data_IF_837421365421
#
_entry.id   IF_837421365421
#
_cell.length_a   1.000
_cell.length_b   1.000
_cell.length_c   1.000
_cell.angle_alpha   90.00
_cell.angle_beta   90.00
_cell.angle_gamma   90.00
#
_symmetry.space_group_name_H-M   'P 1'
#
loop_
_entity.id
_entity.type
_entity.pdbx_description
1 polymer ?
#
# COMPACT_ATOMS: atom_id res chain seq x y z
N UNK A 1 -30.22 -19.57 18.41
CA UNK A 1 -30.83 -18.67 17.60
C UNK A 1 -30.89 -17.51 17.43
N UNK A 2 -30.01 -16.41 16.70
CA UNK A 2 -30.02 -15.01 16.63
C UNK A 2 -31.52 -14.13 16.74
N UNK A 3 -32.49 -14.51 16.50
CA UNK A 3 -33.77 -13.89 16.33
C UNK A 3 -34.07 -14.18 17.62
N UNK A 4 -33.93 -14.83 18.87
CA UNK A 4 -34.64 -14.90 20.04
C UNK A 4 -33.60 -14.18 21.00
N UNK A 5 -31.98 -14.62 20.73
CA UNK A 5 -30.88 -13.51 21.22
C UNK A 5 -30.86 -12.13 20.62
N UNK A 6 -32.17 -11.80 19.62
CA UNK A 6 -31.80 -9.94 19.43
C UNK A 6 -32.46 -8.95 20.77
N UNK A 7 -33.57 -9.57 21.19
CA UNK A 7 -34.26 -8.75 22.33
C UNK A 7 -33.58 -8.55 23.71
N UNK A 8 -33.39 -9.20 24.00
CA UNK A 8 -32.54 -9.35 25.77
C UNK A 8 -30.86 -8.17 25.28
N UNK A 9 -30.60 -8.86 23.96
CA UNK A 9 -29.06 -8.25 23.62
C UNK A 9 -29.67 -6.88 23.34
N UNK A 10 -30.42 -5.92 22.64
CA UNK A 10 -30.92 -5.04 22.26
C UNK A 10 -31.16 -4.32 23.83
N UNK A 11 -31.76 -4.49 24.77
CA UNK A 11 -32.15 -3.99 25.68
C UNK A 11 -30.63 -3.65 26.55
N UNK A 12 -29.58 -4.42 26.65
CA UNK A 12 -28.36 -4.81 27.05
C UNK A 12 -27.84 -3.45 26.67
N UNK A 13 -27.81 -3.34 24.94
CA UNK A 13 -26.69 -2.60 24.38
C UNK A 13 -27.22 -0.81 24.50
N UNK A 14 -28.78 -1.06 24.62
CA UNK A 14 -29.47 0.53 24.74
C UNK A 14 -29.75 1.10 26.05
N UNK A 15 -29.40 0.07 27.58
CA UNK A 15 -29.42 0.39 29.12
C UNK A 15 -28.28 0.71 29.52
N UNK A 16 -27.07 -0.20 28.92
CA UNK A 16 -25.95 -0.25 29.62
C UNK A 16 -24.63 -0.58 28.85
N UNK A 17 -23.93 0.45 28.18
CA UNK A 17 -23.26 0.45 27.24
C UNK A 17 -22.00 0.11 27.44
N UNK A 18 -21.65 0.25 29.19
CA UNK A 18 -20.42 0.01 29.59
C UNK A 18 -20.40 -1.45 30.33
N UNK A 19 -21.46 -2.32 30.27
CA UNK A 19 -21.67 -3.45 30.69
C UNK A 19 -20.39 -4.37 30.31
N UNK A 20 -20.21 -5.07 28.61
CA UNK A 20 -18.60 -5.39 28.44
C UNK A 20 -19.09 -5.44 27.19
N UNK A 21 -17.64 -5.77 26.90
CA UNK A 21 -17.40 -5.83 25.05
C UNK A 21 -17.81 -6.83 24.61
N UNK A 22 -18.54 -7.79 24.76
CA UNK A 22 -19.20 -8.83 24.63
C UNK A 22 -20.67 -8.42 23.41
N UNK A 23 -21.25 -6.95 24.03
CA UNK A 23 -22.74 -6.57 24.02
C UNK A 23 -22.27 -6.18 22.08
N UNK A 24 -20.78 -5.77 22.08
CA UNK A 24 -20.50 -4.93 20.45
C UNK A 24 -20.30 -6.14 19.62
N UNK A 25 -19.02 -7.17 20.52
CA UNK A 25 -18.58 -8.00 19.56
C UNK A 25 -20.15 -8.56 18.97
N UNK A 26 -21.01 -9.18 20.19
CA UNK A 26 -22.00 -10.38 19.20
C UNK A 26 -22.85 -9.69 19.29
N UNK A 27 -22.98 -8.58 19.59
CA UNK A 27 -24.59 -7.69 18.74
C UNK A 27 -24.04 -7.47 17.27
N UNK A 28 -22.86 -6.80 16.59
CA UNK A 28 -22.74 -7.46 15.60
C UNK A 28 -22.66 -8.70 14.62
N UNK A 29 -22.35 -9.76 15.22
CA UNK A 29 -22.67 -11.27 14.97
C UNK A 29 -24.11 -11.24 14.72
N UNK A 30 -25.64 -11.12 15.92
CA UNK A 30 -26.53 -11.38 16.02
C UNK A 30 -26.82 -10.26 14.57
N UNK A 31 -26.45 -8.92 14.29
CA UNK A 31 -27.45 -8.32 13.44
C UNK A 31 -27.04 -8.65 12.28
N UNK A 32 -25.67 -8.96 11.62
CA UNK A 32 -24.84 -9.52 10.38
C UNK A 32 -26.08 -10.47 9.89
N UNK A 33 -26.07 -11.99 10.88
CA UNK A 33 -27.41 -13.21 10.48
C UNK A 33 -28.63 -12.13 10.80
N UNK A 34 -29.42 -11.52 11.44
CA UNK A 34 -30.27 -10.60 11.07
C UNK A 34 -30.75 -10.46 9.55
N UNK A 35 -29.62 -9.66 8.91
CA UNK A 35 -29.51 -8.67 7.52
C UNK A 35 -29.11 -9.99 6.77
N UNK A 36 -28.78 -10.64 6.96
CA UNK A 36 -28.45 -11.77 5.61
C UNK A 36 -30.20 -12.65 5.64
N UNK A 37 -30.64 -12.87 7.09
CA UNK A 37 -31.94 -13.92 6.72
C UNK A 37 -32.87 -13.14 6.60
N UNK A 38 -32.93 -11.82 6.67
CA UNK A 38 -34.30 -10.82 6.52
C UNK A 38 -34.44 -10.68 5.16
N UNK A 39 -36.04 -11.15 4.66
CA UNK A 39 -36.93 -10.80 3.28
C UNK A 39 -37.55 -9.44 2.84
N UNK A 40 -37.46 -9.01 4.23
CA UNK A 40 -37.98 -7.63 3.84
C UNK A 40 -36.75 -6.20 4.11
N UNK A 41 -36.83 -5.41 3.25
CA UNK A 41 -35.80 -4.63 2.68
C UNK A 41 -36.00 -3.57 3.69
N UNK A 42 -36.87 -2.94 4.20
CA UNK A 42 -36.95 -2.34 5.24
C UNK A 42 -36.51 -2.45 6.60
N UNK A 43 -36.90 -3.60 7.03
CA UNK A 43 -36.37 -4.75 8.02
C UNK A 43 -34.80 -4.58 7.67
N UNK A 44 -34.02 -5.03 6.88
CA UNK A 44 -32.78 -5.08 6.53
C UNK A 44 -31.87 -3.72 6.93
N UNK A 45 -32.58 -2.61 6.66
CA UNK A 45 -32.32 -1.47 6.40
C UNK A 45 -31.91 -1.18 7.73
N UNK A 46 -33.25 -1.36 8.46
CA UNK A 46 -33.33 -1.16 9.96
C UNK A 46 -31.99 -1.81 10.92
N UNK A 47 -32.08 -3.33 10.90
CA UNK A 47 -30.78 -4.09 10.89
C UNK A 47 -28.95 -3.64 10.79
N UNK A 48 -29.47 -3.17 9.29
CA UNK A 48 -27.75 -2.29 8.80
C UNK A 48 -27.66 -1.16 9.46
N UNK A 49 -28.79 -0.37 9.72
CA UNK A 49 -28.16 1.37 10.51
C UNK A 49 -28.07 0.94 12.07
N UNK A 50 -28.23 -0.59 12.79
CA UNK A 50 -28.22 -0.59 14.23
C UNK A 50 -26.91 -1.38 14.28
N UNK A 51 -26.55 -1.91 13.17
CA UNK A 51 -25.23 -2.17 13.20
C UNK A 51 -23.97 -1.51 13.07
N UNK A 52 -24.81 -0.24 11.82
CA UNK A 52 -23.43 0.82 12.34
C UNK A 52 -23.58 1.71 13.34
N UNK A 53 -24.20 1.68 13.90
CA UNK A 53 -24.82 1.98 15.41
C UNK A 53 -23.86 1.27 16.59
N UNK A 54 -24.06 0.20 16.22
CA UNK A 54 -23.03 -0.73 17.20
C UNK A 54 -21.54 -0.64 17.37
N UNK A 55 -21.08 -0.42 16.19
CA UNK A 55 -19.50 0.31 16.01
C UNK A 55 -19.85 1.67 16.72
N UNK A 56 -20.59 2.56 16.25
CA UNK A 56 -19.95 3.76 16.73
C UNK A 56 -20.63 4.53 17.74
N UNK A 57 -21.06 3.72 18.89
CA UNK A 57 -21.12 3.37 20.26
C UNK A 57 -20.20 2.70 21.25
N UNK A 58 -19.67 1.64 20.04
CA UNK A 58 -18.74 1.43 20.64
C UNK A 58 -17.28 1.59 20.44
N UNK A 59 -17.24 2.60 19.95
CA UNK A 59 -15.99 3.59 19.33
C UNK A 59 -16.28 4.92 21.19
N UNK A 60 -17.59 5.13 21.27
CA UNK A 60 -17.89 6.06 22.05
C UNK A 60 -17.19 6.14 23.54
N UNK A 61 -17.73 4.53 23.67
CA UNK A 61 -17.25 4.09 25.01
C UNK A 61 -16.13 3.30 25.13
N UNK A 62 -14.91 3.47 24.31
CA UNK A 62 -14.05 2.44 23.78
C UNK A 62 -13.02 2.60 25.05
N UNK A 63 -13.10 3.77 25.72
CA UNK A 63 -11.78 3.97 26.78
C UNK A 63 -12.52 3.07 28.05
N UNK A 64 -13.67 3.54 28.55
CA UNK A 64 -14.92 2.39 29.35
C UNK A 64 -14.47 0.92 28.87
N UNK A 65 -14.50 0.44 27.85
CA UNK A 65 -14.73 -0.72 27.46
C UNK A 65 -13.25 -1.79 27.53
N UNK A 66 -12.27 -0.51 26.95
CA UNK A 66 -10.54 -1.81 27.31
C UNK A 66 -10.22 -1.41 28.59
N UNK A 67 -10.74 -1.08 29.84
CA UNK A 67 -10.49 -1.19 31.26
C UNK A 67 -11.07 -2.44 31.77
N UNK A 68 -11.76 -2.87 30.98
CA UNK A 68 -12.45 -4.32 30.99
C UNK A 68 -12.09 -5.92 30.70
N UNK A 69 -10.76 -5.51 29.96
CA UNK A 69 -10.66 -6.84 28.81
C UNK A 69 -8.91 -6.05 29.07
N UNK A 70 -8.14 -7.62 28.79
CA UNK A 70 -6.74 -7.61 28.85
C UNK A 70 -6.09 -7.39 27.88
N UNK A 71 -6.46 -7.67 26.64
CA UNK A 71 -6.81 -7.15 24.99
C UNK A 71 -7.31 -5.81 24.61
N UNK A 72 -6.94 -4.89 24.93
CA UNK A 72 -7.91 -3.37 24.43
C UNK A 72 -7.95 -3.59 22.84
N UNK A 73 -8.98 -3.17 22.31
CA UNK A 73 -9.15 -2.46 21.01
C UNK A 73 -8.74 -0.89 20.73
N UNK A 74 -8.46 -0.98 19.65
CA UNK A 74 -8.39 0.56 18.86
C UNK A 74 -9.33 1.18 18.20
N UNK A 75 -9.37 2.10 18.19
CA UNK A 75 -10.34 3.06 17.43
C UNK A 75 -10.33 2.85 15.53
N UNK A 76 -9.05 2.50 15.12
CA UNK A 76 -8.88 1.78 13.92
C UNK A 76 -9.16 0.79 13.81
N UNK A 77 -9.21 -0.59 15.24
CA UNK A 77 -9.95 -2.02 14.96
C UNK A 77 -11.14 -1.63 14.82
N UNK A 78 -12.18 -1.05 15.27
CA UNK A 78 -13.16 -1.06 15.72
C UNK A 78 -13.83 -0.30 14.18
N UNK A 79 -13.34 0.79 13.64
CA UNK A 79 -13.26 1.49 12.50
C UNK A 79 -12.89 0.66 11.23
N UNK A 80 -12.11 -0.38 11.27
CA UNK A 80 -11.96 -1.45 10.19
C UNK A 80 -12.69 -2.27 9.82
N UNK A 81 -13.76 -2.59 11.29
CA UNK A 81 -14.71 -3.67 11.28
C UNK A 81 -15.89 -3.49 10.87
N UNK A 82 -15.99 -1.52 10.98
CA UNK A 82 -17.56 -1.48 10.77
C UNK A 82 -17.38 -0.59 9.20
N UNK A 83 -15.96 -0.90 8.70
CA UNK A 83 -16.31 -0.58 7.30
C UNK A 83 -16.44 -1.58 6.36
N UNK A 84 -15.83 -3.03 6.92
CA UNK A 84 -16.32 -4.36 6.66
C UNK A 84 -17.74 -4.38 6.41
N UNK A 85 -18.44 -4.12 7.46
CA UNK A 85 -19.63 -4.13 7.56
C UNK A 85 -20.15 -3.19 6.73
N UNK A 86 -20.45 -2.52 7.02
CA UNK A 86 -20.94 -1.17 6.13
C UNK A 86 -20.48 -1.85 4.27
N UNK A 87 -19.63 -2.13 3.69
CA UNK A 87 -19.24 -2.53 2.39
C UNK A 87 -19.66 -3.93 2.26
N UNK A 88 -20.20 -5.16 3.12
CA UNK A 88 -20.19 -5.96 2.97
C UNK A 88 -21.50 -6.49 3.07
N UNK A 89 -22.77 -6.09 4.01
CA UNK A 89 -23.86 -5.83 4.62
C UNK A 89 -24.86 -4.74 3.88
N UNK A 90 -24.48 -4.22 2.97
CA UNK A 90 -25.76 -2.99 2.19
C UNK A 90 -25.59 -1.75 2.36
N UNK A 91 -24.06 -1.43 2.50
CA UNK A 91 -23.54 0.12 2.84
C UNK A 91 -23.61 0.41 0.73
N UNK A 92 -24.26 1.57 0.39
CA UNK A 92 -23.93 2.34 -0.47
C UNK A 92 -23.66 3.11 -1.11
N UNK A 93 -22.80 3.71 -0.44
CA UNK A 93 -22.19 5.12 -0.75
C UNK A 93 -20.70 4.22 -0.31
N UNK A 94 -19.70 4.84 -1.80
CA UNK A 94 -18.09 4.03 -1.68
C UNK A 94 -17.28 5.14 -1.12
N UNK A 95 -17.73 6.53 -1.16
CA UNK A 95 -16.87 7.54 -0.65
C UNK A 95 -17.03 7.48 0.68
N UNK A 96 -18.17 7.15 1.37
CA UNK A 96 -18.47 7.15 3.03
C UNK A 96 -17.49 5.56 3.47
N UNK A 97 -17.82 4.52 2.68
CA UNK A 97 -17.22 3.01 2.75
C UNK A 97 -15.31 3.19 2.48
N UNK A 98 -15.00 4.15 1.48
CA UNK A 98 -13.53 4.44 1.59
C UNK A 98 -12.90 5.35 2.57
N UNK A 99 -14.24 6.37 3.22
CA UNK A 99 -13.52 7.28 4.05
C UNK A 99 -13.35 6.50 5.66
N UNK A 100 -13.73 5.18 6.12
CA UNK A 100 -13.87 4.32 6.80
C UNK A 100 -12.74 3.45 6.60
N UNK A 101 -12.42 2.73 5.65
CA UNK A 101 -11.47 1.70 5.15
C UNK A 101 -9.59 2.80 5.48
N UNK A 102 -10.10 3.93 4.89
CA UNK A 102 -8.56 4.57 4.80
C UNK A 102 -8.22 5.43 6.00
N UNK A 103 -9.72 5.27 7.13
CA UNK A 103 -8.97 5.91 8.63
C UNK A 103 -8.54 5.09 8.92
N UNK A 104 -9.11 3.49 9.05
CA UNK A 104 -8.61 2.81 9.49
C UNK A 104 -7.35 1.83 9.34
N UNK A 105 -7.13 1.65 7.76
CA UNK A 105 -5.91 1.84 7.35
C UNK A 105 -4.56 2.39 7.83
N UNK A 106 -4.97 3.74 7.73
CA UNK A 106 -3.39 4.80 8.45
C UNK A 106 -4.20 4.57 9.80
N UNK A 107 -4.11 3.98 10.69
CA UNK A 107 -4.22 4.18 11.70
C UNK A 107 -3.73 2.92 12.49
N UNK A 108 -4.04 1.72 11.79
CA UNK A 108 -3.24 -0.06 12.18
C UNK A 108 -2.67 -0.43 11.06
N UNK A 109 -2.37 -0.17 10.19
CA UNK A 109 -1.50 -0.82 8.99
C UNK A 109 -1.74 -2.14 8.95
N UNK A 110 -0.22 -2.39 9.41
CA UNK A 110 -0.39 -4.40 9.09
C UNK A 110 -1.21 -4.75 10.18
N UNK A 111 -1.69 -4.01 11.32
CA UNK A 111 -2.30 -4.75 12.62
C UNK A 111 -3.87 -5.07 11.92
N UNK A 112 -4.52 -4.31 10.80
CA UNK A 112 -5.60 -4.56 10.07
C UNK A 112 -6.15 -6.20 9.92
N UNK A 113 -7.05 -6.72 9.74
CA UNK A 113 -7.17 -8.13 9.35
C UNK A 113 -6.85 -8.14 7.80
N UNK A 114 -6.75 -9.39 7.38
CA UNK A 114 -6.48 -9.60 5.81
C UNK A 114 -7.39 -8.68 4.71
N UNK A 115 -8.66 -9.22 5.08
CA UNK A 115 -9.99 -8.81 4.46
C UNK A 115 -9.73 -7.08 4.49
N UNK A 116 -10.02 -6.29 5.99
CA UNK A 116 -10.08 -4.81 5.62
C UNK A 116 -8.76 -4.50 4.57
N UNK A 117 -7.61 -4.54 4.26
CA UNK A 117 -6.92 -4.20 3.79
C UNK A 117 -7.22 -4.55 2.37
N UNK A 118 -7.72 -5.95 1.80
CA UNK A 118 -8.32 -6.40 0.22
C UNK A 118 -9.23 -5.50 0.29
N UNK A 119 -10.37 -5.17 1.08
CA UNK A 119 -11.61 -4.28 0.75
C UNK A 119 -11.49 -3.05 0.56
N UNK A 120 -10.84 -2.56 1.26
CA UNK A 120 -9.95 -0.83 0.76
C UNK A 120 -9.49 -0.65 0.01
N UNK A 121 -8.80 -1.59 -0.63
CA UNK A 121 -8.15 -1.62 -2.63
C UNK A 121 -9.69 -1.29 -3.42
N UNK A 122 -10.17 -2.93 -3.14
CA UNK A 122 -11.50 -2.52 -3.91
C UNK A 122 -12.08 -1.57 -3.98
N UNK A 123 -12.62 -1.10 -2.48
CA UNK A 123 -13.33 0.41 -2.53
C UNK A 123 -12.53 1.56 -3.79
N UNK A 124 -11.27 1.45 -3.10
CA UNK A 124 -10.71 2.76 -3.69
C UNK A 124 -10.87 2.49 -5.33
N UNK A 125 -10.60 1.47 -5.91
CA UNK A 125 -10.79 0.92 -7.53
C UNK A 125 -12.56 1.28 -7.77
N UNK A 126 -13.08 1.04 -6.98
CA UNK A 126 -14.43 1.15 -7.47
C UNK A 126 -14.93 3.19 -7.61
N UNK A 127 -13.89 3.60 -6.59
CA UNK A 127 -13.66 5.09 -6.57
C UNK A 127 -12.86 5.54 -8.26
N UNK A 128 -11.81 5.02 -8.44
CA UNK A 128 -11.65 5.41 -10.10
C UNK A 128 -12.11 5.57 -11.03
N UNK A 129 -13.27 4.04 -10.87
CA UNK A 129 -14.58 4.16 -11.48
C UNK A 129 -15.29 5.27 -12.02
N UNK A 130 -15.17 5.96 -10.40
CA UNK A 130 -16.79 6.90 -10.69
C UNK A 130 -15.54 7.95 -11.04
N UNK A 131 -14.31 8.06 -10.53
CA UNK A 131 -13.62 9.77 -10.77
C UNK A 131 -12.48 9.38 -10.62
N UNK A 132 -11.96 9.77 -12.27
CA UNK A 132 -10.53 9.51 -12.42
C UNK A 132 -9.38 10.06 -11.87
N UNK A 133 -9.98 11.26 -11.10
CA UNK A 133 -8.78 12.27 -10.67
C UNK A 133 -8.29 11.37 -8.85
N UNK A 134 -9.38 10.42 -8.92
CA UNK A 134 -8.71 9.63 -7.82
C UNK A 134 -7.84 8.11 -7.90
N UNK A 135 -7.32 8.28 -9.33
CA UNK A 135 -5.89 7.46 -9.60
C UNK A 135 -4.92 7.44 -8.89
N UNK A 136 -4.02 8.83 -8.81
CA UNK A 136 -3.21 8.88 -8.07
C UNK A 136 -3.24 7.85 -6.33
N UNK A 137 -4.23 8.75 -5.62
CA UNK A 137 -4.75 8.56 -4.55
C UNK A 137 -4.96 6.49 -4.63
N UNK A 138 -5.38 6.21 -5.42
CA UNK A 138 -5.63 4.63 -5.79
C UNK A 138 -4.28 3.73 -5.71
N UNK A 139 -3.10 4.72 -6.45
CA UNK A 139 -1.87 4.26 -6.45
C UNK A 139 -1.59 3.72 -5.12
N UNK A 140 -0.99 5.16 -4.28
CA UNK A 140 -0.78 5.21 -3.55
C UNK A 140 -1.52 4.09 -1.80
N UNK A 141 -2.81 3.53 -2.27
CA UNK A 141 -3.50 2.82 -1.56
C UNK A 141 -3.73 1.28 -1.87
N UNK A 142 -3.38 1.46 -2.99
CA UNK A 142 -2.49 -0.36 -3.39
C UNK A 142 -0.91 -0.26 -2.89
N UNK A 143 -0.41 0.71 -2.69
CA UNK A 143 0.90 0.60 -2.31
C UNK A 143 0.72 0.26 -0.73
N UNK A 144 0.19 1.21 -0.23
CA UNK A 144 0.32 0.83 1.44
C UNK A 144 -0.83 -0.55 1.43
N UNK A 145 -1.50 -1.12 0.99
CA UNK A 145 -2.05 -2.13 1.08
C UNK A 145 -1.14 -3.17 1.42
N UNK A 146 -0.81 -3.13 0.25
CA UNK A 146 0.34 -4.10 -0.24
C UNK A 146 0.99 -4.41 0.35
N UNK A 147 1.88 -3.24 0.94
CA UNK A 147 3.32 -2.90 1.65
C UNK A 147 2.85 -3.36 3.00
N UNK A 148 1.63 -2.89 3.52
CA UNK A 148 1.23 -3.54 4.95
C UNK A 148 0.70 -5.16 5.22
N UNK A 149 -0.03 -5.15 3.85
CA UNK A 149 -0.41 -6.98 3.99
C UNK A 149 1.04 -8.19 3.86
N UNK A 150 1.81 -7.51 2.96
CA UNK A 150 3.44 -8.29 2.73
C UNK A 150 4.01 -8.31 4.44
N UNK A 151 4.28 -7.31 5.15
CA UNK A 151 4.86 -7.13 7.03
C UNK A 151 3.55 -7.83 7.50
N UNK A 152 2.20 -7.80 7.66
CA UNK A 152 1.31 -8.80 7.98
C UNK A 152 2.09 -10.76 7.58
N UNK A 153 1.72 -10.56 6.59
CA UNK A 153 2.41 -11.77 6.32
C UNK A 153 3.75 -12.62 6.77
N UNK A 154 4.82 -11.52 6.51
CA UNK A 154 6.17 -11.89 7.07
C UNK A 154 5.95 -12.23 8.97
N UNK A 155 4.92 -11.63 9.77
CA UNK A 155 5.17 -11.83 10.77
C UNK A 155 3.94 -12.72 11.20
N UNK A 156 3.03 -13.16 10.59
CA UNK A 156 2.57 -14.32 10.95
C UNK A 156 3.18 -15.20 11.45
N UNK A 157 2.66 -15.90 12.47
CA UNK A 157 3.23 -16.78 13.35
C UNK A 157 2.07 -18.05 12.37
N UNK A 158 1.04 -18.51 11.96
CA UNK A 158 -0.13 -19.62 12.01
C UNK A 158 0.19 -19.47 10.57
N UNK A 159 -0.31 -20.90 9.80
CA UNK A 159 0.19 -21.14 8.61
C UNK A 159 -1.26 -20.62 7.97
N UNK A 160 -2.75 -20.53 8.88
CA UNK A 160 -3.79 -19.89 8.20
C UNK A 160 -3.95 -18.45 8.37
N UNK A 161 -3.10 -17.56 9.05
CA UNK A 161 -2.85 -16.34 9.01
C UNK A 161 -2.08 -15.95 7.84
N UNK A 162 -0.77 -16.90 7.41
CA UNK A 162 -0.05 -16.55 6.19
C UNK A 162 -0.62 -16.61 4.87
N UNK A 163 -1.45 -17.74 5.05
CA UNK A 163 -2.72 -18.28 3.96
C UNK A 163 -3.79 -17.31 3.32
N UNK A 164 -3.97 -16.44 4.39
CA UNK A 164 -5.24 -15.49 4.61
C UNK A 164 -4.58 -14.06 3.98
N UNK A 165 -3.25 -13.79 4.80
CA UNK A 165 -2.38 -12.65 4.16
C UNK A 165 -2.16 -12.73 2.66
N UNK A 166 -1.19 -13.76 2.15
CA UNK A 166 -1.41 -14.12 0.76
C UNK A 166 -2.50 -14.25 0.07
N UNK A 167 -3.51 -14.72 0.21
CA UNK A 167 -4.34 -14.30 -0.40
C UNK A 167 -5.11 -12.83 -0.29
N UNK A 168 -4.85 -11.98 0.16
CA UNK A 168 -5.14 -10.46 0.53
C UNK A 168 -4.25 -10.14 -0.60
N UNK A 169 -3.05 -10.75 -0.32
CA UNK A 169 -2.06 -9.91 -1.34
C UNK A 169 -2.16 -10.39 -2.70
N UNK A 170 -2.53 -11.25 -3.15
CA UNK A 170 -2.89 -11.92 -4.51
C UNK A 170 -4.36 -11.20 -5.21
N UNK A 171 -5.19 -10.62 -4.37
CA UNK A 171 -6.50 -9.89 -4.90
C UNK A 171 -6.57 -8.66 -4.48
N UNK A 172 -5.61 -7.62 -3.51
CA UNK A 172 -5.11 -6.57 -3.68
C UNK A 172 -4.21 -6.09 -4.97
N UNK A 173 -3.45 -7.13 -5.83
CA UNK A 173 -2.66 -6.89 -7.13
C UNK A 173 -3.48 -7.45 -8.59
N UNK A 174 -4.38 -8.07 -7.88
CA UNK A 174 -5.61 -8.53 -9.18
C UNK A 174 -6.61 -7.26 -9.41
N UNK A 175 -6.90 -6.11 -8.33
CA UNK A 175 -7.66 -5.36 -8.04
C UNK A 175 -6.72 -4.36 -8.62
N UNK A 176 -5.44 -3.74 -8.60
CA UNK A 176 -4.78 -2.93 -9.06
C UNK A 176 -4.36 -3.19 -10.43
N UNK A 177 -4.27 -4.73 -10.90
CA UNK A 177 -4.18 -5.04 -11.84
C UNK A 177 -5.62 -4.36 -13.39
N UNK A 178 -6.56 -5.35 -12.76
CA UNK A 178 -7.75 -4.96 -13.35
C UNK A 178 -8.32 -3.09 -13.31
N UNK A 179 -7.79 -2.77 -12.57
CA UNK A 179 -8.22 -1.26 -12.63
C UNK A 179 -7.63 -0.59 -13.91
N UNK A 180 -6.57 -1.07 -14.43
CA UNK A 180 -6.52 -0.10 -15.51
C UNK A 180 -5.39 0.87 -15.19
N UNK A 181 -5.13 1.48 -13.96
CA UNK A 181 -4.16 2.27 -14.00
C UNK A 181 -2.89 1.53 -13.70
N UNK A 182 -2.56 0.12 -13.80
CA UNK A 182 -1.38 -0.22 -13.10
C UNK A 182 -0.47 0.01 -14.85
N UNK A 183 -0.67 0.31 -15.98
CA UNK A 183 0.40 0.70 -16.82
C UNK A 183 1.11 1.61 -17.01
N UNK A 184 2.59 1.41 -17.29
CA UNK A 184 3.44 2.59 -17.46
C UNK A 184 2.62 3.72 -18.05
N UNK A 185 2.21 4.39 -18.87
CA UNK A 185 1.66 4.79 -19.94
C UNK A 185 0.31 5.83 -18.54
N UNK A 186 -0.36 4.84 -18.20
CA UNK A 186 -1.60 5.62 -17.44
C UNK A 186 -0.59 6.38 -16.10
N UNK A 187 0.46 5.36 -15.74
CA UNK A 187 1.48 6.05 -14.26
C UNK A 187 2.09 7.70 -14.76
N UNK A 188 2.70 7.13 -16.19
CA UNK A 188 3.08 8.34 -16.83
C UNK A 188 2.28 9.60 -16.52
N UNK A 189 1.28 9.13 -16.79
CA UNK A 189 -0.07 10.21 -16.87
C UNK A 189 -0.08 11.09 -15.62
N UNK A 190 -0.23 10.39 -14.74
CA UNK A 190 -0.66 10.75 -13.45
C UNK A 190 0.53 11.60 -13.08
N UNK A 191 1.78 11.29 -12.93
CA UNK A 191 2.98 11.57 -12.36
C UNK A 191 3.73 12.65 -13.08
N UNK A 192 4.07 13.02 -14.16
CA UNK A 192 4.54 13.69 -15.13
C UNK A 192 4.11 14.73 -14.21
N UNK A 193 2.83 15.45 -14.70
CA UNK A 193 2.67 16.67 -14.39
C UNK A 193 2.89 17.43 -12.77
N UNK A 194 2.90 16.23 -11.99
CA UNK A 194 3.13 16.64 -10.46
C UNK A 194 4.86 16.43 -10.11
N UNK A 195 5.62 15.99 -10.69
CA UNK A 195 6.56 16.02 -10.60
C UNK A 195 7.50 17.10 -10.98
N UNK A 196 6.91 17.70 -11.75
CA UNK A 196 7.58 18.75 -12.23
C UNK A 196 7.18 20.36 -11.72
N UNK A 197 5.81 19.82 -10.95
CA UNK A 197 4.70 20.99 -9.68
C UNK A 197 5.73 21.04 -8.67
N UNK A 198 6.06 19.65 -8.32
CA UNK A 198 6.40 19.01 -7.09
C UNK A 198 8.36 18.81 -7.17
N UNK A 199 8.86 19.79 -8.10
CA UNK A 199 10.40 19.67 -8.23
C UNK A 199 11.43 19.86 -7.26
N UNK A 200 11.10 20.92 -5.89
CA UNK A 200 11.74 20.86 -4.80
C UNK A 200 11.21 20.20 -3.57
N UNK A 201 10.38 19.03 -3.57
CA UNK A 201 9.59 17.83 -2.50
C UNK A 201 10.24 16.30 -3.01
N UNK A 202 11.13 16.66 -2.21
CA UNK A 202 12.34 15.47 -1.95
C UNK A 202 11.63 14.32 -1.86
N UNK A 203 10.42 14.27 -0.66
CA UNK A 203 9.58 13.18 -0.27
C UNK A 203 8.85 12.55 -1.27
N UNK A 204 8.37 13.05 -1.73
CA UNK A 204 7.39 13.18 -3.23
C UNK A 204 8.11 12.57 -4.76
N UNK A 205 9.22 13.39 -4.70
CA UNK A 205 10.45 12.66 -5.52
C UNK A 205 10.54 11.16 -5.32
N UNK A 206 11.06 11.04 -4.31
CA UNK A 206 11.24 10.01 -3.88
C UNK A 206 10.80 8.57 -3.78
N UNK A 207 9.24 8.94 -3.73
CA UNK A 207 7.67 8.17 -3.48
C UNK A 207 7.67 7.75 -4.72
N UNK A 208 7.49 8.49 -5.85
CA UNK A 208 7.51 8.60 -7.38
C UNK A 208 8.09 7.71 -7.51
N UNK A 209 9.74 7.78 -7.83
CA UNK A 209 10.88 7.46 -7.73
C UNK A 209 10.44 5.68 -7.38
N UNK A 210 10.16 5.72 -6.36
CA UNK A 210 9.72 4.03 -5.67
C UNK A 210 8.50 3.12 -6.43
N UNK A 211 7.91 3.69 -6.51
CA UNK A 211 6.46 3.59 -7.04
C UNK A 211 6.54 3.29 -8.48
N UNK A 212 7.30 4.09 -9.27
CA UNK A 212 7.66 3.89 -10.81
C UNK A 212 8.41 2.25 -10.67
N UNK A 213 9.21 2.38 -10.12
CA UNK A 213 10.46 1.25 -10.09
C UNK A 213 10.11 -0.31 -9.53
N UNK A 214 9.15 0.12 -8.39
CA UNK A 214 8.22 -1.25 -8.40
C UNK A 214 7.67 -2.04 -8.75
N UNK A 215 6.54 -0.47 -9.56
CA UNK A 215 5.51 -1.48 -10.75
C UNK A 215 6.52 -1.71 -12.09
N UNK A 216 8.06 -1.58 -12.17
CA UNK A 216 8.70 -1.89 -13.21
C UNK A 216 8.53 -0.63 -14.48
N UNK A 217 8.17 0.42 -14.52
CA UNK A 217 8.07 1.34 -14.90
C UNK A 217 9.38 2.80 -15.38
N UNK A 218 10.58 2.02 -14.78
CA UNK A 218 11.85 2.48 -15.09
C UNK A 218 12.05 3.42 -16.16
N UNK A 219 11.77 3.27 -17.53
CA UNK A 219 12.08 4.02 -18.49
C UNK A 219 10.64 4.95 -18.88
N UNK A 220 9.90 5.48 -18.25
CA UNK A 220 8.82 6.46 -17.85
C UNK A 220 10.07 8.02 -18.00
N UNK A 221 9.18 8.37 -18.78
CA UNK A 221 9.79 9.93 -18.02
C UNK A 221 9.58 10.72 -16.89
N UNK A 222 8.56 10.49 -16.42
CA UNK A 222 8.72 10.60 -14.91
C UNK A 222 8.89 10.19 -13.95
N UNK A 223 9.61 8.82 -14.17
CA UNK A 223 10.81 8.33 -13.45
C UNK A 223 11.84 8.93 -13.39
N UNK A 224 12.32 9.27 -14.77
CA UNK A 224 14.06 10.30 -15.19
C UNK A 224 13.81 12.00 -14.38
N UNK A 225 12.67 11.88 -14.88
CA UNK A 225 12.34 13.31 -13.79
C UNK A 225 12.32 13.55 -12.67
N UNK A 226 11.63 12.59 -11.92
CA UNK A 226 12.02 12.63 -10.17
C UNK A 226 13.44 12.13 -9.63
N UNK A 227 13.68 11.12 -10.35
CA UNK A 227 14.89 10.71 -9.77
C UNK A 227 15.89 12.31 -10.30
N UNK A 228 15.83 12.79 -11.28
CA UNK A 228 16.73 14.06 -11.87
C UNK A 228 16.63 14.92 -10.23
N UNK A 229 15.35 14.81 -10.36
CA UNK A 229 15.09 16.50 -8.97
C UNK A 229 15.47 15.91 -7.96
N UNK A 230 15.16 14.06 -7.17
CA UNK A 230 15.55 14.22 -6.05
C UNK A 230 17.09 14.24 -6.05
N UNK A 231 18.04 13.61 -6.97
CA UNK A 231 18.97 13.25 -7.09
C UNK A 231 20.40 14.86 -7.05
N UNK A 232 19.35 15.98 -8.10
CA UNK A 232 19.97 17.32 -7.55
C UNK A 232 19.97 17.99 -6.12
N UNK A 233 18.76 17.18 -5.43
CA UNK A 233 18.16 17.62 -4.04
C UNK A 233 19.10 16.99 -2.50
N UNK A 234 19.57 15.71 -3.22
CA UNK A 234 19.82 15.09 -2.59
C UNK A 234 20.34 13.32 -3.12
N UNK A 235 22.29 13.54 -3.56
CA UNK A 235 22.91 12.51 -4.47
C UNK A 235 22.67 11.06 -3.46
N UNK A 236 22.39 10.52 -3.88
CA UNK A 236 22.61 8.84 -3.59
C UNK A 236 22.57 7.87 -4.53
N UNK A 237 23.28 6.82 -4.60
CA UNK A 237 23.48 6.38 -5.15
C UNK A 237 22.31 5.45 -6.26
N UNK A 238 21.36 4.97 -5.82
CA UNK A 238 20.47 4.65 -6.38
C UNK A 238 19.40 5.67 -7.04
N UNK A 239 19.69 7.43 -7.04
CA UNK A 239 19.62 8.05 -7.95
C UNK A 239 20.57 8.24 -9.32
N UNK A 240 22.07 8.25 -8.66
CA UNK A 240 22.55 7.99 -9.57
C UNK A 240 22.75 6.83 -10.72
N UNK A 241 22.67 5.77 -9.89
CA UNK A 241 22.13 4.52 -10.87
C UNK A 241 21.06 4.86 -12.15
N UNK A 242 20.36 5.33 -11.71
CA UNK A 242 18.81 5.53 -12.63
C UNK A 242 19.26 6.96 -13.80
N UNK A 243 19.86 7.70 -13.23
CA UNK A 243 20.66 8.39 -14.33
C UNK A 243 21.57 8.05 -15.57
N UNK A 244 22.34 7.47 -14.41
CA UNK A 244 22.98 6.54 -15.42
C UNK A 244 22.64 5.71 -16.78
N UNK A 245 21.70 5.14 -16.31
CA UNK A 245 20.71 4.09 -17.62
C UNK A 245 20.06 5.40 -18.06
N UNK A 246 19.38 6.09 -17.75
CA UNK A 246 18.64 7.14 -18.51
C UNK A 246 19.74 7.74 -19.69
N UNK A 247 20.76 8.35 -19.81
CA UNK A 247 21.59 8.78 -20.12
C UNK A 247 22.13 7.84 -21.18
N UNK A 248 22.41 6.18 -20.49
CA UNK A 248 22.47 5.00 -21.63
C UNK A 248 21.56 4.60 -22.54
N UNK A 249 20.22 4.93 -22.43
CA UNK A 249 19.23 5.26 -23.88
C UNK A 249 19.53 6.28 -24.58
N UNK A 250 19.29 7.74 -23.68
CA UNK A 250 19.78 8.34 -24.49
C UNK A 250 20.91 8.57 -25.47
N UNK A 251 21.52 7.54 -25.53
CA UNK A 251 23.07 7.42 -26.33
C UNK A 251 24.61 8.23 -25.78
N UNK A 252 23.75 9.03 -24.74
CA UNK A 252 24.78 9.75 -24.26
C UNK A 252 26.01 8.98 -23.18
N UNK A 253 26.66 8.64 -23.81
CA UNK A 253 27.53 7.49 -22.63
C UNK A 253 28.97 8.31 -21.78
N UNK A 254 29.03 9.22 -22.44
CA UNK A 254 29.98 9.98 -21.47
C UNK A 254 29.39 10.37 -20.07
N UNK A 255 28.29 10.84 -20.12
CA UNK A 255 27.38 11.46 -19.12
C UNK A 255 26.55 9.75 -17.96
N UNK A 256 26.83 8.65 -19.08
CA UNK A 256 26.02 7.85 -18.60
C UNK A 256 27.09 6.82 -17.23
N UNK A 257 28.56 7.25 -17.80
CA UNK A 257 29.65 6.75 -17.34
C UNK A 257 29.52 7.46 -15.85
N UNK A 258 29.70 9.04 -16.02
CA UNK A 258 30.05 9.86 -15.38
C UNK A 258 28.69 9.61 -13.71
N UNK A 259 27.50 9.52 -13.66
CA UNK A 259 27.13 8.89 -13.33
C UNK A 259 26.97 7.69 -12.62
N UNK A 260 27.34 6.82 -13.34
CA UNK A 260 27.85 5.24 -12.61
C UNK A 260 28.96 5.43 -11.69
N UNK A 261 29.98 6.26 -12.00
CA UNK A 261 30.96 6.44 -11.15
C UNK A 261 30.47 7.64 -10.19
N UNK A 262 29.82 8.03 -9.94
CA UNK A 262 28.94 9.07 -8.82
C UNK A 262 28.25 7.86 -7.95
N UNK A 263 27.20 6.85 -8.57
CA UNK A 263 26.99 5.83 -7.78
C UNK A 263 27.63 4.79 -7.13
N UNK A 264 29.12 4.60 -7.95
CA UNK A 264 30.03 3.85 -7.37
C UNK A 264 30.79 4.03 -6.09
N UNK A 265 30.67 5.61 -6.06
CA UNK A 265 31.41 6.66 -5.25
C UNK A 265 30.63 6.41 -3.85
N UNK A 266 29.13 6.63 -4.27
CA UNK A 266 28.26 7.19 -2.97
C UNK A 266 28.04 5.73 -2.20
N UNK A 267 27.70 4.66 -3.01
CA UNK A 267 27.29 3.33 -2.44
C UNK A 267 28.74 2.82 -1.28
N UNK A 268 27.60 2.54 -0.25
CA UNK A 268 28.82 1.85 0.43
C UNK A 268 28.47 0.23 0.79
N UNK A 269 27.55 -0.38 -0.02
CA UNK A 269 27.68 -1.62 0.27
C UNK A 269 28.37 -2.33 -0.93
N UNK A 270 29.38 -3.32 -1.03
CA UNK A 270 30.40 -3.40 -1.91
C UNK A 270 30.22 -5.11 -2.88
N UNK A 271 28.64 -5.37 -2.44
CA UNK A 271 28.03 -6.16 -3.28
C UNK A 271 27.57 -5.39 -4.51
N UNK A 272 26.71 -4.26 -4.06
CA UNK A 272 26.21 -3.15 -5.04
C UNK A 272 26.94 -2.34 -5.70
N UNK A 273 27.79 -2.02 -5.16
CA UNK A 273 29.24 -1.21 -5.50
C UNK A 273 30.20 -2.25 -6.39
N UNK A 274 29.97 -3.55 -6.39
CA UNK A 274 30.41 -4.07 -7.56
C UNK A 274 29.53 -4.14 -8.71
N UNK A 275 28.31 -4.24 -8.78
CA UNK A 275 26.72 -4.46 -9.39
C UNK A 275 27.06 -3.02 -10.36
N UNK A 276 27.32 -2.22 -9.91
CA UNK A 276 27.58 -0.42 -10.34
C UNK A 276 28.32 -0.36 -11.68
N UNK A 277 29.43 -1.02 -10.82
CA UNK A 277 30.75 -0.77 -11.43
C UNK A 277 31.25 -2.20 -12.80
N UNK A 278 30.11 -3.26 -12.56
CA UNK A 278 29.87 -4.32 -13.48
C UNK A 278 29.11 -3.89 -14.65
N UNK A 279 27.94 -2.65 -14.58
CA UNK A 279 26.70 -1.85 -15.46
C UNK A 279 27.71 -1.13 -15.85
N UNK A 280 29.07 -0.11 -15.42
CA UNK A 280 29.85 0.77 -16.34
C UNK A 280 30.72 0.24 -16.80
N UNK A 281 31.40 -1.50 -16.67
CA UNK A 281 32.34 -1.94 -17.15
C UNK A 281 31.11 -2.56 -18.68
N UNK A 282 30.37 -2.89 -18.88
CA UNK A 282 29.21 -3.59 -19.42
C UNK A 282 29.08 -2.48 -21.07
N UNK A 283 28.57 -0.86 -20.21
CA UNK A 283 28.03 0.17 -20.98
C UNK A 283 29.26 0.74 -22.10
N UNK A 284 30.73 0.25 -20.92
CA UNK A 284 32.18 1.10 -21.85
C UNK A 284 32.24 -0.11 -23.03
N UNK A 285 32.32 -1.39 -22.54
CA UNK A 285 32.33 -2.32 -23.91
C UNK A 285 31.17 -2.31 -24.79
N UNK A 286 30.26 -1.71 -24.74
CA UNK A 286 29.23 -1.95 -25.79
C UNK A 286 29.44 -0.58 -26.61
N UNK A 287 30.57 0.46 -26.15
CA UNK A 287 30.92 1.55 -26.41
C UNK A 287 31.89 1.57 -26.92
N UNK A 288 32.59 0.14 -27.48
CA UNK A 288 33.81 0.13 -27.68
C UNK A 288 35.28 0.83 -27.15
N UNK A 289 34.86 1.05 -25.81
CA UNK A 289 36.29 1.86 -24.68
C UNK A 289 36.60 0.43 -23.81
N UNK A 290 37.36 -0.35 -24.99
CA UNK A 290 37.45 -1.79 -24.20
C UNK A 290 38.68 -1.61 -23.24
N UNK A 291 39.59 -0.89 -23.49
CA UNK A 291 40.46 -0.09 -22.40
C UNK A 291 40.08 0.24 -21.11
N UNK A 292 39.17 1.21 -20.81
CA UNK A 292 38.45 1.52 -19.83
C UNK A 292 37.93 0.23 -19.40
N UNK A 293 36.50 -0.39 -20.26
CA UNK A 293 35.78 -1.57 -19.68
C UNK A 293 36.66 -2.32 -19.01
N UNK A 294 37.98 -2.96 -19.09
CA UNK A 294 39.01 -4.02 -18.78
C UNK A 294 38.93 -3.39 -17.55
N UNK A 295 39.37 -2.16 -17.18
CA UNK A 295 39.74 -1.50 -15.59
C UNK A 295 38.59 -1.50 -14.84
N UNK A 296 37.42 -0.70 -15.36
CA UNK A 296 35.95 -1.31 -14.45
C UNK A 296 35.66 -2.84 -14.17
N UNK A 297 35.83 -3.92 -15.03
CA UNK A 297 35.73 -4.80 -14.78
C UNK A 297 36.45 -5.78 -13.69
N UNK A 298 37.76 -5.34 -13.68
CA UNK A 298 38.79 -5.62 -12.70
C UNK A 298 38.33 -5.39 -11.15
N UNK A 299 38.18 -3.90 -11.38
CA UNK A 299 37.47 -3.11 -9.86
C UNK A 299 36.55 -3.91 -9.36
N UNK A 300 35.22 -4.18 -10.63
CA UNK A 300 34.38 -5.21 -10.10
C UNK A 300 34.56 -6.15 -9.37
N UNK A 301 35.42 -7.36 -9.94
CA UNK A 301 36.02 -8.69 -9.31
C UNK A 301 36.84 -8.14 -7.84
N UNK A 302 37.37 -7.40 -7.88
CA UNK A 302 38.23 -6.87 -6.57
C UNK A 302 37.00 -7.07 -5.03
N UNK A 303 35.67 -6.15 -5.87
CA UNK A 303 34.79 -5.47 -4.65
C UNK A 303 33.97 -6.50 -4.51
N UNK A 304 34.02 -7.65 -5.41
CA UNK A 304 32.91 -8.44 -4.84
C UNK A 304 33.88 -9.97 -4.90
N UNK A 305 34.68 -10.09 -4.06
CA UNK A 305 35.40 -11.48 -4.02
C UNK A 305 34.85 -12.57 -4.08
N UNK A 306 33.28 -12.88 -4.59
CA UNK A 306 33.27 -14.07 -5.28
C UNK A 306 33.17 -14.14 -6.64
N UNK A 307 33.00 -13.23 -7.21
CA UNK A 307 33.76 -13.47 -8.48
C UNK A 307 34.87 -14.24 -9.52
N UNK A 308 35.57 -13.93 -8.86
CA UNK A 308 37.43 -14.51 -8.82
C UNK A 308 37.57 -16.39 -8.92
#
# INVERSE_FOLDING_TARGET
>A
NFKDAFTPWKAVFDEAPLAQVGTYTNGAKILRALIVAEKDGAKQKEYFNLLMKVHDQRIQYLDGLNKLVKSPATKGDIMGAKAHDYFSMGGQDNNEAYAMFAEAVAAEKHNLPYYVLMEFVDVSARKVKADETHKEQFVQDYIAAAGYASEALNNAKKESAKKNYQMAKDNIDAHFINSGVATCDNLQAIYAPKVEASKSDLEYLKQVVKVMKMLGCTESEAYFAASEYAHAIEPTAETAIGWGYMYYKKGDFDKCISYFDNAIELEQDPIKKADYTYSAAAVLFSNKQLSKAKQYARKAIELNGAWG
#
